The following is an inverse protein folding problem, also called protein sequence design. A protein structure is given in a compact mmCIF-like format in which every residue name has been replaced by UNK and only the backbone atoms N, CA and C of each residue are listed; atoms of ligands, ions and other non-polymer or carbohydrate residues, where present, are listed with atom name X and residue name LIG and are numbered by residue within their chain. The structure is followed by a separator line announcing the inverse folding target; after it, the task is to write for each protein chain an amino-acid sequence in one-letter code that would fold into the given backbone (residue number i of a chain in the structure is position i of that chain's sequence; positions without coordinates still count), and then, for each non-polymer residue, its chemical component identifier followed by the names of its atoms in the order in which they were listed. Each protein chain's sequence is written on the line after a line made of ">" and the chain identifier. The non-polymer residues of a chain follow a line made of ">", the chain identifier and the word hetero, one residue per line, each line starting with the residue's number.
data_IF_629202529439
#
_entry.id   IF_629202529439
#
_cell.length_a   1.000
_cell.length_b   1.000
_cell.length_c   1.000
_cell.angle_alpha   90.00
_cell.angle_beta   90.00
_cell.angle_gamma   90.00
#
_symmetry.space_group_name_H-M   'P 1'
#
loop_
_entity.id
_entity.type
_entity.pdbx_description
1 polymer ?
#
# COMPACT_ATOMS: atom_id res chain seq x y z
N UNK A 1 7.62 20.10 -0.37
CA UNK A 1 7.91 19.32 -1.95
C UNK A 1 6.79 18.28 -1.92
N UNK A 2 6.18 18.91 -3.24
CA UNK A 2 5.06 17.58 -3.96
C UNK A 2 4.98 16.74 -4.54
N UNK A 3 6.31 16.38 -4.99
CA UNK A 3 6.41 15.30 -5.61
C UNK A 3 5.72 13.54 -5.20
N UNK A 4 5.24 13.47 -6.78
CA UNK A 4 5.17 11.92 -6.45
C UNK A 4 5.84 10.81 -6.26
N UNK A 5 5.74 10.69 -5.37
CA UNK A 5 6.97 9.19 -4.77
C UNK A 5 6.70 7.99 -4.76
N UNK A 6 7.60 6.82 -5.33
CA UNK A 6 7.30 5.48 -5.23
C UNK A 6 7.69 4.87 -3.63
N UNK A 7 6.55 4.25 -3.46
CA UNK A 7 6.79 3.05 -2.09
C UNK A 7 6.80 1.74 -2.16
N UNK A 8 7.96 1.19 -2.64
CA UNK A 8 8.40 -0.49 -3.33
C UNK A 8 7.80 -1.61 -2.14
N UNK A 9 7.25 -2.43 -1.91
CA UNK A 9 7.52 -3.31 -1.40
C UNK A 9 8.09 -4.73 -1.98
N UNK A 10 8.21 -5.65 -0.90
CA UNK A 10 8.93 -6.72 -1.20
C UNK A 10 7.80 -7.43 -1.72
N UNK A 11 7.96 -8.25 -3.26
CA UNK A 11 6.98 -9.63 -3.38
C UNK A 11 6.92 -10.18 -2.49
N UNK A 12 5.54 -10.61 -1.99
CA UNK A 12 5.14 -10.85 -0.67
C UNK A 12 4.09 -11.96 -0.88
N UNK A 13 3.93 -13.19 -0.36
CA UNK A 13 3.09 -14.05 -0.46
C UNK A 13 1.66 -14.21 0.55
N UNK A 14 0.79 -14.16 -0.59
CA UNK A 14 -0.70 -13.76 -0.18
C UNK A 14 -1.50 -15.14 0.05
N UNK A 15 -2.77 -15.31 0.67
CA UNK A 15 -3.08 -16.66 0.84
C UNK A 15 -4.71 -16.03 0.90
N UNK A 16 -5.23 -15.84 -0.75
CA UNK A 16 -6.66 -15.89 -0.49
C UNK A 16 -7.37 -16.21 0.10
N UNK A 17 -9.00 -15.44 0.03
CA UNK A 17 -10.07 -16.67 1.23
C UNK A 17 -10.31 -18.12 0.94
N UNK A 18 -10.12 -18.37 -0.20
CA UNK A 18 -10.43 -19.99 -0.77
C UNK A 18 -9.33 -20.90 -0.99
N UNK A 19 -7.81 -19.99 -0.45
CA UNK A 19 -6.98 -21.02 -0.19
C UNK A 19 -5.81 -21.00 -1.24
N UNK A 20 -6.20 -19.82 -2.18
CA UNK A 20 -5.28 -19.90 -3.13
C UNK A 20 -3.86 -18.68 -2.60
N UNK A 21 -2.95 -19.69 -3.09
CA UNK A 21 -1.18 -18.57 -3.14
C UNK A 21 -1.04 -17.44 -4.05
N UNK A 22 -0.50 -16.19 -3.69
CA UNK A 22 -0.54 -15.32 -4.80
C UNK A 22 1.06 -14.72 -3.87
N UNK A 23 1.63 -14.74 -5.01
CA UNK A 23 2.70 -14.29 -4.61
C UNK A 23 2.53 -12.60 -5.63
N UNK A 24 2.82 -11.54 -4.39
CA UNK A 24 2.48 -9.79 -5.26
C UNK A 24 3.44 -9.27 -4.89
N UNK A 25 3.55 -8.66 -5.77
CA UNK A 25 4.46 -7.07 -5.91
C UNK A 25 4.01 -6.07 -6.08
N UNK A 26 3.78 -4.86 -5.51
CA UNK A 26 3.37 -3.84 -5.15
C UNK A 26 3.88 -2.34 -4.60
N UNK A 27 3.41 -1.30 -4.70
CA UNK A 27 4.29 -0.29 -4.83
C UNK A 27 2.75 0.73 -4.39
N UNK A 28 2.76 2.11 -3.64
CA UNK A 28 1.86 3.02 -3.91
C UNK A 28 2.78 4.07 -4.31
N UNK A 29 1.90 4.89 -4.74
CA UNK A 29 2.65 6.30 -4.95
C UNK A 29 1.76 7.20 -3.59
N UNK A 30 2.78 8.03 -3.25
CA UNK A 30 2.75 9.15 -2.28
C UNK A 30 3.16 10.51 -2.21
N UNK A 31 2.55 11.19 -1.45
CA UNK A 31 3.43 12.64 -1.59
C UNK A 31 3.29 13.47 -0.08
N UNK A 32 4.40 14.41 -0.14
CA UNK A 32 4.29 15.12 1.44
C UNK A 32 2.96 16.16 1.27
N UNK A 33 2.33 16.00 2.05
CA UNK A 33 1.71 16.95 2.22
C UNK A 33 1.34 17.87 3.62
N UNK A 34 2.43 17.63 4.61
CA UNK A 34 2.59 18.12 5.52
C UNK A 34 3.90 18.22 6.22
N UNK A 35 4.79 19.51 5.61
CA UNK A 35 6.18 19.29 5.73
C UNK A 35 6.50 19.13 7.40
N UNK A 36 5.74 19.71 8.11
CA UNK A 36 6.00 20.14 9.47
C UNK A 36 6.02 18.68 10.23
N UNK A 37 4.46 18.19 9.97
CA UNK A 37 4.71 16.69 10.48
C UNK A 37 5.49 15.60 9.74
N UNK A 38 5.84 15.66 8.56
CA UNK A 38 7.04 14.50 8.22
C UNK A 38 8.34 14.50 9.02
N UNK A 39 8.63 15.98 8.95
CA UNK A 39 9.80 15.91 9.63
C UNK A 39 9.62 15.92 11.26
N UNK A 40 9.05 15.92 12.00
CA UNK A 40 8.72 16.11 13.34
C UNK A 40 7.99 14.28 13.67
N UNK A 41 7.91 13.79 12.82
CA UNK A 41 7.01 12.22 12.91
C UNK A 41 7.95 11.18 12.56
N UNK A 42 8.61 11.52 11.15
CA UNK A 42 9.24 10.60 10.07
C UNK A 42 10.94 11.17 10.19
N UNK A 43 11.02 12.46 9.89
CA UNK A 43 12.06 13.18 9.64
C UNK A 43 12.78 12.83 8.39
N UNK A 44 13.22 11.56 7.68
CA UNK A 44 13.33 11.61 6.53
C UNK A 44 12.48 10.64 5.98
N UNK A 45 12.27 10.71 4.25
CA UNK A 45 12.28 9.84 3.37
C UNK A 45 12.23 8.34 3.60
N UNK A 46 12.94 8.18 3.40
CA UNK A 46 13.90 6.74 4.31
C UNK A 46 13.31 6.24 5.41
N UNK A 47 13.51 7.17 6.06
CA UNK A 47 12.66 6.85 7.70
C UNK A 47 10.71 6.38 7.18
N UNK A 48 10.59 7.19 7.02
CA UNK A 48 9.06 7.24 6.22
C UNK A 48 8.41 5.54 5.58
N UNK A 49 9.54 5.79 4.63
CA UNK A 49 9.31 4.42 3.82
C UNK A 49 9.40 3.30 4.88
N UNK A 50 10.55 3.56 5.61
CA UNK A 50 10.65 1.98 6.42
C UNK A 50 9.64 2.18 7.33
N UNK A 51 8.42 2.65 7.71
CA UNK A 51 7.24 2.64 8.43
C UNK A 51 6.60 2.54 7.95
N UNK A 52 6.20 2.71 6.43
CA UNK A 52 4.70 2.67 5.64
C UNK A 52 5.15 1.32 4.77
N UNK A 53 5.87 0.63 4.45
CA UNK A 53 6.09 -0.18 4.11
C UNK A 53 5.81 -1.84 4.48
N UNK A 54 6.12 -1.43 5.80
CA UNK A 54 5.44 -2.82 6.66
C UNK A 54 3.38 -2.72 6.69
N UNK A 55 2.81 -1.68 6.75
CA UNK A 55 2.23 -0.97 6.80
C UNK A 55 1.40 -1.48 5.37
N UNK A 56 2.01 -0.92 4.22
CA UNK A 56 1.50 -1.52 3.16
C UNK A 56 1.08 -3.09 2.91
N UNK A 57 2.35 -3.88 3.15
CA UNK A 57 2.35 -4.96 3.14
C UNK A 57 1.24 -5.87 3.77
N UNK A 58 0.96 -5.36 5.01
CA UNK A 58 -0.47 -5.94 5.92
C UNK A 58 -1.48 -5.53 5.82
N UNK A 59 -1.81 -4.16 5.24
CA UNK A 59 -2.91 -4.00 4.46
C UNK A 59 -3.14 -4.58 3.37
N UNK A 60 -2.54 -4.82 2.23
CA UNK A 60 -2.65 -5.54 1.04
C UNK A 60 -3.01 -7.30 1.71
N UNK A 61 -2.20 -7.29 2.39
CA UNK A 61 -2.09 -9.07 2.94
C UNK A 61 -3.51 -9.35 3.33
N UNK A 62 -3.99 -8.47 4.34
CA UNK A 62 -5.21 -8.42 4.79
C UNK A 62 -6.57 -8.21 3.96
N UNK A 63 -5.98 -7.06 2.63
CA UNK A 63 -7.33 -6.98 1.88
C UNK A 63 -7.64 -8.25 1.02
N UNK A 64 -6.55 -8.88 0.17
CA UNK A 64 -6.69 -9.63 -0.31
C UNK A 64 -6.63 -11.21 0.32
N UNK A 65 -6.72 -11.35 1.50
CA UNK A 65 -6.64 -12.64 2.27
C UNK A 65 -7.88 -12.96 2.45
N UNK A 66 -8.92 -11.16 2.08
CA UNK A 66 -10.39 -11.45 2.68
C UNK A 66 -11.31 -12.08 1.55
N UNK A 67 -10.59 -11.93 0.52
CA UNK A 67 -11.60 -12.15 -0.87
C UNK A 67 -11.17 -13.50 -1.88
N UNK A 68 -11.69 -14.08 -2.36
CA UNK A 68 -11.11 -14.49 -3.32
C UNK A 68 -9.98 -14.70 -4.21
N UNK A 69 -9.68 -16.08 -5.15
CA UNK A 69 -8.84 -15.19 -5.91
C UNK A 69 -9.39 -14.86 -6.83
N UNK A 70 -10.28 -15.16 -7.41
CA UNK A 70 -10.82 -14.71 -8.89
C UNK A 70 -11.25 -12.81 -8.69
N UNK A 71 -10.99 -12.16 -7.79
CA UNK A 71 -10.89 -11.01 -7.24
C UNK A 71 -9.87 -10.23 -8.26
N UNK A 72 -9.04 -10.88 -8.14
CA UNK A 72 -7.71 -10.18 -8.88
C UNK A 72 -7.85 -9.93 -10.75
N UNK A 73 -8.33 -11.76 -11.02
CA UNK A 73 -8.90 -10.86 -12.34
C UNK A 73 -10.53 -10.41 -12.65
N UNK A 74 -10.97 -9.78 -11.76
CA UNK A 74 -12.39 -9.39 -12.31
C UNK A 74 -12.83 -7.59 -11.75
N UNK A 75 -13.63 -7.50 -12.27
CA UNK A 75 -13.96 -6.08 -11.85
C UNK A 75 -13.39 -5.71 -10.02
N UNK A 76 -13.62 -6.22 -9.37
CA UNK A 76 -13.71 -6.31 -7.87
C UNK A 76 -12.21 -5.86 -7.81
N UNK A 77 -10.88 -6.45 -8.26
CA UNK A 77 -9.77 -5.75 -8.22
C UNK A 77 -9.84 -4.27 -7.72
N UNK A 78 -10.39 -3.61 -8.50
CA UNK A 78 -10.79 -2.00 -8.67
C UNK A 78 -10.90 -1.52 -7.27
N UNK A 79 -11.97 -2.05 -6.42
CA UNK A 79 -12.47 -2.48 -4.97
C UNK A 79 -11.56 -2.43 -4.20
N UNK A 80 -10.75 -3.38 -4.14
CA UNK A 80 -9.89 -3.88 -3.34
C UNK A 80 -8.50 -2.87 -3.33
N UNK A 81 -8.44 -2.47 -4.16
CA UNK A 81 -7.12 -1.33 -4.58
C UNK A 81 -7.70 -0.05 -4.05
N UNK A 82 -8.63 -0.02 -3.93
CA UNK A 82 -9.21 1.62 -3.76
C UNK A 82 -8.86 1.24 -2.04
N UNK A 83 -9.35 0.17 -1.85
CA UNK A 83 -9.64 0.04 0.03
C UNK A 83 -8.40 -0.32 0.57
N UNK A 84 -7.43 -0.84 0.03
CA UNK A 84 -5.91 -0.40 0.52
C UNK A 84 -5.45 1.18 0.44
N UNK A 85 -5.82 1.63 -0.31
CA UNK A 85 -5.28 2.70 -0.95
C UNK A 85 -5.48 3.88 -0.10
N UNK A 86 -7.33 3.26 0.71
CA UNK A 86 -7.92 4.29 1.29
C UNK A 86 -6.93 3.61 2.64
N UNK A 87 -6.99 2.69 3.35
CA UNK A 87 -6.63 2.41 4.75
C UNK A 87 -5.24 2.91 4.57
N UNK A 88 -4.36 2.62 3.57
CA UNK A 88 -2.78 2.83 3.75
C UNK A 88 -2.28 4.89 3.96
N UNK A 89 -3.88 5.63 3.39
CA UNK A 89 -3.51 7.23 3.29
C UNK A 89 -4.01 7.01 4.69
N UNK A 90 -4.40 6.41 5.49
CA UNK A 90 -4.93 6.86 6.29
C UNK A 90 -3.97 7.35 7.77
N UNK A 91 -3.29 5.85 7.57
CA UNK A 91 -2.18 5.52 8.14
C UNK A 91 -1.02 6.77 7.72
N UNK A 92 -0.62 6.93 6.56
CA UNK A 92 0.16 7.61 6.09
C UNK A 92 0.40 9.22 6.54
N UNK A 93 -1.14 9.75 6.91
CA UNK A 93 -1.47 10.97 7.11
C UNK A 93 -0.72 11.16 8.46
N UNK A 94 -0.52 10.58 9.18
CA UNK A 94 -0.12 10.92 10.66
C UNK A 94 1.39 11.12 10.85
N UNK A 95 2.57 11.04 9.53
CA UNK A 95 3.91 10.84 8.99
C UNK A 95 3.36 12.76 8.05
N UNK A 96 2.13 13.21 7.63
CA UNK A 96 2.32 14.40 6.74
C UNK A 96 2.45 13.71 5.19
N UNK A 97 1.91 12.26 5.31
CA UNK A 97 1.84 12.17 4.05
C UNK A 97 0.61 11.25 3.62
N UNK A 98 0.34 11.73 1.89
CA UNK A 98 -1.40 11.64 1.31
C UNK A 98 -0.93 10.89 0.35
N UNK A 99 -1.27 9.25 0.39
CA UNK A 99 -0.97 8.45 -0.18
C UNK A 99 -2.40 7.99 -1.64
N UNK A 100 -2.04 8.34 -2.99
CA UNK A 100 -2.28 8.10 -3.99
C UNK A 100 -3.31 7.25 -4.60
N UNK A 101 -2.47 6.75 -4.67
CA UNK A 101 -2.90 4.96 -5.21
C UNK A 101 -1.33 3.52 -4.61
N UNK A 102 -2.58 2.90 -4.90
CA UNK A 102 -1.61 1.15 -5.07
C UNK A 102 -1.98 1.03 -5.83
N UNK A 103 -0.86 0.14 -6.42
CA UNK A 103 -1.33 -0.45 -7.98
C UNK A 103 -0.01 -1.85 -7.52
N UNK A 104 -0.45 -2.86 -8.17
CA UNK A 104 0.15 -4.26 -8.55
C UNK A 104 1.10 -4.33 -9.52
N UNK A 105 2.66 -4.31 -9.22
CA UNK A 105 3.03 -4.60 -10.31
C UNK A 105 3.47 -6.19 -11.15
N UNK A 106 3.30 -6.96 -10.61
CA UNK A 106 3.12 -8.72 -10.70
C UNK A 106 2.56 -8.98 -9.55
N UNK A 107 1.42 -9.93 -9.95
CA UNK A 107 1.11 -11.23 -9.26
C UNK A 107 0.71 -12.42 -10.01
N UNK A 108 1.74 -13.27 -9.38
CA UNK A 108 1.79 -14.74 -9.91
C UNK A 108 1.20 -16.08 -8.84
#
# INVERSE_FOLDING_TARGET
>A
DRRVRDLDMERTQVLSSDQQRLQVDAYARYRIIDPKRFVERAGTESQLESQLVPILTSVLRQELGRRPFATMVSAERGTAMTNITKTLDAQARQYGAQVLDVRIKAAD
#
